data_IF_477061472683
#
_entry.id   IF_477061472683
#
_cell.length_a   1.000
_cell.length_b   1.000
_cell.length_c   1.000
_cell.angle_alpha   90.00
_cell.angle_beta   90.00
_cell.angle_gamma   90.00
#
_symmetry.space_group_name_H-M   'P 1'
#
loop_
_entity.id
_entity.type
_entity.pdbx_description
1 polymer ?
#
# COMPACT_ATOMS: atom_id res chain seq x y z
N UNK A 1 -19.46 2.23 30.17
CA UNK A 1 -18.43 0.96 31.12
C UNK A 1 -17.11 1.26 29.82
N UNK A 2 -16.46 2.20 29.58
CA UNK A 2 -15.94 2.14 28.52
C UNK A 2 -14.16 1.65 29.29
N UNK A 3 -13.77 0.70 29.14
CA UNK A 3 -12.56 0.25 28.72
C UNK A 3 -11.50 0.97 28.44
N UNK A 4 -10.84 1.85 28.51
CA UNK A 4 -10.00 2.37 27.83
C UNK A 4 -8.85 1.19 28.59
N UNK A 5 -7.86 1.06 27.76
CA UNK A 5 -6.69 0.04 27.88
C UNK A 5 -5.74 1.20 28.21
N UNK A 6 -5.33 1.53 29.63
CA UNK A 6 -4.47 2.19 30.66
C UNK A 6 -3.38 1.47 30.66
N UNK A 7 -1.90 1.89 29.92
CA UNK A 7 -1.07 1.44 30.57
C UNK A 7 0.52 1.05 29.61
N UNK A 8 0.09 0.61 28.48
CA UNK A 8 1.28 0.17 27.62
C UNK A 8 2.18 1.63 26.93
N UNK A 9 0.80 2.44 26.74
CA UNK A 9 1.14 3.28 25.22
C UNK A 9 1.62 4.36 25.63
N UNK A 10 1.99 4.58 26.96
CA UNK A 10 2.68 5.93 27.16
C UNK A 10 4.56 5.83 27.35
N UNK A 11 4.64 4.92 27.71
CA UNK A 11 6.37 4.39 27.28
C UNK A 11 6.77 4.42 25.47
N UNK A 12 5.93 3.46 25.11
CA UNK A 12 6.77 3.73 23.88
C UNK A 12 6.55 4.92 22.74
N UNK A 13 5.30 5.59 23.09
CA UNK A 13 5.09 7.07 22.88
C UNK A 13 5.86 7.96 22.91
N UNK A 14 6.52 8.22 24.20
CA UNK A 14 7.17 8.90 25.20
C UNK A 14 8.91 8.24 24.43
N UNK A 15 9.32 7.31 24.30
CA UNK A 15 10.24 6.69 23.38
C UNK A 15 10.60 7.19 21.89
N UNK A 16 9.67 6.96 21.27
CA UNK A 16 9.40 7.92 19.65
C UNK A 16 9.25 9.04 20.07
N UNK A 17 8.54 9.68 20.55
CA UNK A 17 8.64 11.21 20.68
C UNK A 17 10.30 11.66 21.18
N UNK A 18 10.83 10.81 22.21
CA UNK A 18 12.56 11.09 22.47
C UNK A 18 13.07 11.25 21.43
N UNK A 19 13.04 9.87 20.65
CA UNK A 19 14.25 9.71 19.36
C UNK A 19 13.75 10.50 18.01
N UNK A 20 12.19 11.09 18.44
CA UNK A 20 12.32 12.18 17.04
C UNK A 20 12.51 13.53 17.49
N UNK A 21 12.19 14.04 18.80
CA UNK A 21 13.41 14.88 18.98
C UNK A 21 14.77 15.14 18.78
N UNK A 22 15.53 14.13 18.85
CA UNK A 22 16.91 13.52 18.86
C UNK A 22 17.07 13.52 17.14
N UNK A 23 16.53 13.22 16.49
CA UNK A 23 16.51 13.35 15.07
C UNK A 23 16.46 14.55 14.55
N UNK A 24 15.70 15.55 14.86
CA UNK A 24 15.43 16.93 14.71
C UNK A 24 15.52 17.81 15.83
N UNK A 25 16.67 17.75 16.65
CA UNK A 25 17.43 18.32 18.07
C UNK A 25 18.15 20.05 16.96
N UNK A 26 18.55 20.04 15.53
CA UNK A 26 19.00 21.00 15.00
C UNK A 26 19.29 21.23 13.63
N UNK A 27 19.25 22.20 12.85
CA UNK A 27 18.52 22.47 11.86
C UNK A 27 19.55 20.94 10.52
N UNK A 28 20.94 21.25 11.25
CA UNK A 28 21.88 20.33 10.56
C UNK A 28 21.51 18.82 10.59
N UNK A 29 20.89 18.35 11.75
CA UNK A 29 20.54 16.86 12.43
C UNK A 29 19.17 16.93 11.40
N UNK A 30 18.41 17.32 11.71
CA UNK A 30 16.83 17.29 11.20
C UNK A 30 17.47 17.57 9.27
N UNK A 31 17.79 18.23 8.95
CA UNK A 31 18.49 18.32 7.51
C UNK A 31 19.31 16.80 6.55
N UNK A 32 20.01 15.69 7.52
CA UNK A 32 20.33 14.64 7.78
C UNK A 32 19.23 13.69 7.42
N UNK A 33 18.26 13.83 8.35
CA UNK A 33 17.57 13.20 8.86
C UNK A 33 16.08 13.10 8.00
N UNK A 34 15.90 14.15 6.96
CA UNK A 34 15.11 14.51 5.93
C UNK A 34 15.79 13.87 4.64
N UNK A 35 16.83 14.09 4.76
CA UNK A 35 17.75 12.99 3.24
C UNK A 35 17.66 11.60 3.81
N UNK A 36 18.11 10.98 4.58
CA UNK A 36 18.06 9.92 4.92
C UNK A 36 16.71 9.20 4.85
N UNK A 37 15.82 10.04 5.03
CA UNK A 37 14.51 9.36 4.97
C UNK A 37 14.02 9.37 3.53
N UNK A 38 14.40 10.42 2.89
CA UNK A 38 14.25 10.82 1.01
C UNK A 38 15.11 9.47 0.49
N UNK A 39 16.24 9.09 0.78
CA UNK A 39 17.01 8.43 0.23
C UNK A 39 16.45 7.08 0.17
N UNK A 40 15.98 7.10 1.24
CA UNK A 40 15.24 5.22 1.69
C UNK A 40 13.72 5.09 0.67
N UNK A 41 12.97 6.41 0.76
CA UNK A 41 11.66 6.15 0.46
C UNK A 41 11.98 6.22 -1.35
N UNK A 42 13.21 6.87 -1.39
CA UNK A 42 13.74 6.72 -3.50
C UNK A 42 13.51 5.14 -3.58
N UNK A 43 14.74 4.81 -2.89
CA UNK A 43 15.30 3.21 -2.84
C UNK A 43 13.73 2.17 -2.78
N UNK A 44 13.48 2.36 -1.90
CA UNK A 44 11.89 1.38 -1.49
C UNK A 44 10.81 1.67 -3.39
N UNK A 45 10.75 2.91 -3.83
CA UNK A 45 9.70 3.30 -4.88
C UNK A 45 10.67 3.12 -6.36
N UNK A 46 11.54 2.63 -6.29
CA UNK A 46 12.87 2.10 -7.59
C UNK A 46 12.46 0.46 -7.11
N UNK A 47 12.85 0.13 -6.11
CA UNK A 47 12.51 -1.57 -5.84
C UNK A 47 11.15 -1.88 -6.00
N UNK A 48 10.24 -1.30 -5.79
CA UNK A 48 8.31 -1.43 -6.48
C UNK A 48 8.38 -1.26 -7.92
N UNK A 49 9.12 0.42 -8.73
CA UNK A 49 8.63 0.39 -9.94
C UNK A 49 9.97 -0.16 -11.09
N UNK A 50 11.30 -0.78 -11.09
CA UNK A 50 12.17 -0.33 -11.71
C UNK A 50 12.74 -2.09 -12.09
N UNK A 51 12.65 -2.50 -13.68
CA UNK A 51 12.76 -3.84 -14.21
C UNK A 51 14.27 -4.19 -13.36
N UNK A 52 13.89 -5.19 -13.15
CA UNK A 52 15.10 -5.91 -11.65
C UNK A 52 15.35 -7.41 -12.06
N UNK A 53 16.22 -8.12 -12.03
CA UNK A 53 16.58 -9.62 -12.36
C UNK A 53 15.65 -10.55 -13.35
N UNK A 54 15.44 -9.77 -14.74
CA UNK A 54 14.88 -10.43 -15.48
C UNK A 54 13.30 -9.59 -15.45
N UNK A 55 12.82 -9.51 -14.23
CA UNK A 55 11.24 -8.93 -14.06
C UNK A 55 11.14 -7.63 -14.68
N UNK A 56 10.13 -7.17 -15.77
CA UNK A 56 9.23 -6.03 -16.41
C UNK A 56 9.71 -5.10 -14.93
N UNK A 57 9.24 -3.61 -15.26
CA UNK A 57 8.88 -2.42 -14.94
C UNK A 57 7.74 -2.59 -14.32
N UNK A 58 7.50 -1.83 -13.28
CA UNK A 58 5.90 -1.69 -13.04
C UNK A 58 5.38 -0.64 -13.53
N UNK A 59 4.38 -0.87 -14.45
CA UNK A 59 4.18 0.80 -15.06
C UNK A 59 2.41 0.82 -15.34
N UNK A 60 2.10 1.79 -15.41
CA UNK A 60 0.44 2.51 -16.00
C UNK A 60 -0.33 1.65 -14.70
N UNK A 61 -1.54 0.96 -15.22
CA UNK A 61 -2.57 0.80 -14.49
C UNK A 61 -2.00 -0.91 -13.43
N UNK A 62 -2.19 -0.57 -12.28
CA UNK A 62 -1.98 -1.12 -10.75
C UNK A 62 -2.57 -1.35 -9.99
N UNK A 63 -2.88 -2.28 -9.27
CA UNK A 63 -3.27 -2.68 -7.71
C UNK A 63 -1.90 -2.92 -6.94
N UNK A 64 -2.22 -2.47 -5.57
CA UNK A 64 -1.60 -2.60 -4.96
C UNK A 64 -2.15 -2.43 -2.85
N UNK A 65 -1.43 -3.60 -2.33
CA UNK A 65 -1.49 -3.29 -0.72
C UNK A 65 0.14 -3.04 0.05
N UNK A 66 -0.05 -2.81 1.39
CA UNK A 66 0.57 -2.39 2.24
C UNK A 66 0.61 -3.23 3.47
N UNK A 67 1.32 -3.90 3.88
CA UNK A 67 1.50 -4.58 5.22
C UNK A 67 2.18 -4.00 6.92
N UNK A 68 1.70 -3.79 7.40
CA UNK A 68 2.42 -3.82 8.76
C UNK A 68 2.49 -5.32 9.41
N UNK A 69 3.29 -6.02 10.54
CA UNK A 69 4.05 -7.16 10.85
C UNK A 69 2.28 -7.66 11.34
N UNK A 70 1.26 -6.91 11.76
CA UNK A 70 0.36 -7.89 12.05
C UNK A 70 -0.47 -8.13 10.96
N UNK A 71 -0.77 -7.21 9.86
CA UNK A 71 -1.70 -8.16 8.87
C UNK A 71 -1.77 -6.41 7.48
N UNK A 72 -2.46 -6.66 6.39
CA UNK A 72 -2.93 -5.77 5.99
C UNK A 72 -3.49 -4.44 6.37
N UNK A 73 -2.69 -3.11 5.83
CA UNK A 73 -2.89 -2.25 6.26
C UNK A 73 -4.06 -1.26 5.54
N UNK A 74 -3.60 -1.88 3.74
CA UNK A 74 -4.14 -0.61 2.99
C UNK A 74 -4.33 -0.95 1.58
N UNK A 75 -5.16 -0.82 0.75
CA UNK A 75 -5.36 -1.33 -0.53
C UNK A 75 -5.66 -0.43 -1.20
N UNK A 76 -5.07 -0.08 -2.47
CA UNK A 76 -4.99 1.08 -3.38
C UNK A 76 -5.15 0.69 -4.84
N UNK A 77 -5.29 1.77 -5.63
CA UNK A 77 -5.43 1.82 -7.22
C UNK A 77 -4.31 2.73 -7.88
N UNK A 78 -3.95 2.64 -8.86
CA UNK A 78 -3.46 3.58 -9.65
C UNK A 78 -3.71 3.72 -11.23
N UNK A 79 -3.08 4.69 -12.13
CA UNK A 79 -3.66 4.38 -13.44
C UNK A 79 -1.84 4.42 -14.16
N UNK A 80 -1.38 5.34 -13.11
CA UNK A 80 0.40 5.97 -13.09
C UNK A 80 1.05 5.20 -12.37
N UNK A 81 1.24 3.66 -12.06
CA UNK A 81 2.16 2.95 -11.75
C UNK A 81 3.46 3.52 -11.22
N UNK A 82 4.38 4.14 -12.60
CA UNK A 82 5.81 4.58 -12.00
C UNK A 82 5.63 5.67 -11.55
N UNK A 83 4.67 6.65 -11.68
CA UNK A 83 4.83 8.02 -10.38
C UNK A 83 4.16 7.66 -9.35
N UNK A 84 3.03 7.24 -9.05
CA UNK A 84 2.56 6.44 -7.46
C UNK A 84 2.96 5.87 -6.88
N UNK A 85 3.71 4.57 -7.11
CA UNK A 85 5.00 4.01 -6.35
C UNK A 85 6.48 4.32 -5.85
N UNK A 86 6.60 5.44 -6.75
CA UNK A 86 7.74 6.28 -6.04
C UNK A 86 7.11 7.23 -4.74
N UNK A 87 5.90 8.06 -5.29
CA UNK A 87 5.52 9.14 -4.48
C UNK A 87 4.92 8.60 -3.42
N UNK A 88 4.57 6.97 -3.12
CA UNK A 88 4.28 5.78 -2.30
C UNK A 88 5.04 6.39 -0.82
N UNK A 89 5.81 6.13 -1.12
CA UNK A 89 6.81 6.16 0.25
C UNK A 89 7.27 7.11 0.68
N UNK A 90 7.19 8.51 -0.14
CA UNK A 90 7.27 10.19 0.26
C UNK A 90 5.79 10.45 0.85
N UNK A 91 5.14 10.23 0.44
CA UNK A 91 3.88 10.35 1.60
C UNK A 91 3.27 11.69 1.07
N UNK A 92 3.85 12.46 -0.33
CA UNK A 92 2.91 13.77 -0.66
C UNK A 92 1.75 13.25 -1.32
N UNK A 93 1.06 12.14 -1.44
CA UNK A 93 0.16 12.04 -2.09
C UNK A 93 -1.17 11.26 -1.37
N UNK A 94 -0.75 10.65 0.26
CA UNK A 94 -1.75 9.77 0.64
C UNK A 94 -1.31 9.89 2.13
N UNK A 95 -2.15 9.88 3.13
CA UNK A 95 -2.51 10.00 4.66
C UNK A 95 -1.70 8.65 5.16
N UNK A 96 -1.49 7.55 4.50
CA UNK A 96 -1.09 6.14 4.65
C UNK A 96 0.64 6.49 4.88
N UNK A 97 1.21 7.23 4.40
CA UNK A 97 2.44 7.07 4.57
C UNK A 97 2.95 8.14 5.79
N UNK A 98 1.99 9.09 6.11
CA UNK A 98 2.38 10.38 7.04
C UNK A 98 1.74 9.51 8.66
N UNK A 99 0.69 8.91 8.18
CA UNK A 99 0.85 8.19 9.82
C UNK A 99 0.98 6.60 9.94
N UNK A 100 1.63 6.20 9.27
CA UNK A 100 2.25 5.08 9.28
C UNK A 100 3.82 4.98 8.01
N UNK A 101 4.83 5.15 8.79
CA UNK A 101 5.63 5.82 7.70
C UNK A 101 6.57 4.34 7.16
N UNK A 102 6.87 4.51 6.21
CA UNK A 102 7.34 3.19 5.34
C UNK A 102 8.62 2.65 6.02
N UNK A 103 9.05 3.17 6.91
CA UNK A 103 10.07 2.54 7.57
C UNK A 103 9.49 1.60 8.43
N UNK A 104 8.62 1.07 8.90
CA UNK A 104 7.40 0.25 9.63
C UNK A 104 6.63 -0.82 8.84
N UNK A 105 6.58 -0.41 7.33
CA UNK A 105 6.12 -1.47 6.37
C UNK A 105 6.60 -2.76 6.16
N UNK A 106 6.02 -3.87 6.47
CA UNK A 106 6.40 -5.35 6.54
C UNK A 106 6.70 -5.42 5.06
N UNK A 107 5.72 -5.35 4.20
CA UNK A 107 5.51 -5.70 3.36
C UNK A 107 4.82 -5.03 2.04
N UNK A 108 4.86 -4.80 0.59
CA UNK A 108 4.77 -4.33 -0.62
C UNK A 108 4.50 -5.09 -1.43
N UNK A 109 2.89 -5.36 -1.45
CA UNK A 109 2.70 -6.15 -2.82
C UNK A 109 2.00 -4.84 -3.76
N UNK A 110 2.26 -5.61 -5.11
CA UNK A 110 1.99 -4.65 -6.56
C UNK A 110 1.32 -5.56 -7.32
N UNK A 111 0.17 -5.58 -8.25
CA UNK A 111 -0.34 -6.35 -9.42
C UNK A 111 -0.32 -5.73 -10.44
N UNK A 112 0.60 -5.81 -11.45
CA UNK A 112 -0.15 -5.33 -12.66
C UNK A 112 -0.84 -6.46 -13.23
N UNK A 113 -2.01 -5.74 -13.01
CA UNK A 113 -3.67 -6.46 -13.35
C UNK A 113 -3.83 -6.56 -15.20
N UNK A 114 -3.41 -5.38 -15.55
CA UNK A 114 -3.35 -5.30 -17.37
C UNK A 114 -3.05 -6.13 -18.20
N UNK A 115 -1.94 -7.09 -17.39
CA UNK A 115 -0.94 -7.91 -17.80
C UNK A 115 -1.81 -9.81 -17.24
N UNK A 116 -3.00 -9.37 -17.00
CA UNK A 116 -3.75 -10.75 -16.71
C UNK A 116 -4.26 -11.56 -18.12
N UNK A 117 -4.31 -12.39 -18.31
CA UNK A 117 -4.94 -12.82 -19.72
C UNK A 117 -6.93 -12.37 -19.25
N UNK A 118 -7.18 -12.12 -18.23
CA UNK A 118 -8.64 -11.58 -18.05
C UNK A 118 -9.10 -10.44 -18.26
N UNK A 119 -7.80 -9.90 -18.45
CA UNK A 119 -7.76 -8.05 -18.65
C UNK A 119 -8.23 -7.98 -20.01
N UNK A 120 -7.84 -9.08 -21.28
CA UNK A 120 -7.94 -8.32 -22.37
C UNK A 120 -9.21 -8.84 -22.83
N UNK A 121 -10.10 -9.61 -22.18
CA UNK A 121 -11.65 -9.16 -21.94
C UNK A 121 -12.37 -7.66 -22.10
N UNK A 122 -11.69 -7.01 -21.31
CA UNK A 122 -12.09 -5.85 -20.69
C UNK A 122 -11.82 -4.73 -21.02
N UNK A 123 -10.60 -5.12 -22.27
CA UNK A 123 -9.99 -3.95 -23.54
C UNK A 123 -10.77 -3.77 -24.01
N UNK A 124 -11.31 -1.91 -24.21
CA UNK A 124 -12.16 -1.30 -25.06
C UNK A 124 -13.66 -1.45 -24.60
N UNK A 125 -13.63 -2.43 -23.92
CA UNK A 125 -14.95 -2.38 -22.96
C UNK A 125 -14.89 -0.98 -21.68
N UNK A 126 -14.07 -1.65 -21.15
CA UNK A 126 -14.29 -0.66 -19.66
C UNK A 126 -12.98 -0.12 -19.52
N UNK A 127 -12.88 1.61 -19.27
CA UNK A 127 -11.61 2.47 -19.22
C UNK A 127 -10.82 1.88 -17.93
N UNK A 128 -9.55 1.73 -18.17
CA UNK A 128 -8.65 1.22 -17.23
C UNK A 128 -9.15 1.84 -15.69
N UNK A 129 -8.80 2.91 -15.38
CA UNK A 129 -9.20 3.73 -14.14
C UNK A 129 -11.06 2.98 -13.63
N UNK A 130 -11.58 2.84 -14.17
CA UNK A 130 -13.00 2.31 -14.20
C UNK A 130 -13.00 0.89 -13.08
N UNK A 131 -11.79 -0.21 -14.46
CA UNK A 131 -11.49 -1.89 -13.47
C UNK A 131 -10.81 -1.03 -12.58
N UNK A 132 -9.74 -0.91 -12.16
CA UNK A 132 -8.88 -0.26 -11.30
C UNK A 132 -9.77 -0.09 -9.82
N UNK A 133 -10.27 1.38 -10.11
CA UNK A 133 -11.58 1.10 -8.96
C UNK A 133 -12.47 -0.12 -8.38
N UNK A 134 -12.63 -0.73 -9.75
CA UNK A 134 -13.73 -2.20 -9.33
C UNK A 134 -13.17 -2.96 -8.49
N UNK A 135 -11.88 -2.89 -8.66
CA UNK A 135 -10.98 -4.44 -8.35
C UNK A 135 -10.62 -3.49 -6.87
N UNK A 136 -9.73 -2.43 -6.35
CA UNK A 136 -9.73 -1.75 -5.47
C UNK A 136 -11.08 -1.98 -4.92
N UNK A 137 -12.43 -1.47 -4.92
CA UNK A 137 -13.90 -2.16 -4.30
C UNK A 137 -13.61 -3.25 -3.84
N UNK A 138 -13.48 -4.40 -4.45
CA UNK A 138 -13.49 -5.76 -4.17
C UNK A 138 -12.67 -6.14 -3.13
N UNK A 139 -11.40 -5.82 -3.45
CA UNK A 139 -10.37 -5.99 -2.75
C UNK A 139 -10.95 -5.78 -1.04
N UNK A 140 -11.13 -4.38 -1.14
CA UNK A 140 -11.54 -3.95 0.38
C UNK A 140 -12.68 -4.42 0.96
N UNK A 141 -13.64 -4.63 0.22
CA UNK A 141 -14.80 -5.16 0.92
C UNK A 141 -14.44 -6.35 1.50
N UNK A 142 -13.71 -7.16 0.61
CA UNK A 142 -13.05 -8.81 0.93
C UNK A 142 -11.94 -8.89 2.27
N UNK A 143 -11.19 -8.02 1.93
CA UNK A 143 -9.93 -8.25 3.00
C UNK A 143 -10.27 -6.80 3.94
N UNK A 144 -11.17 -5.95 3.84
CA UNK A 144 -11.31 -5.10 5.05
C UNK A 144 -9.92 -4.16 5.91
N UNK A 145 -8.62 -3.98 4.93
CA UNK A 145 -7.38 -3.30 5.14
C UNK A 145 -7.96 -2.34 6.61
N UNK A 146 -7.56 -2.37 7.55
CA UNK A 146 -7.34 -1.28 8.45
C UNK A 146 -7.50 0.44 8.12
N UNK A 147 -6.75 0.30 7.14
CA UNK A 147 -6.71 2.05 6.70
C UNK A 147 -7.89 2.52 5.19
N UNK A 148 -8.39 1.63 5.15
CA UNK A 148 -9.77 1.63 4.28
C UNK A 148 -10.56 1.40 5.08
N UNK A 149 -10.99 0.70 5.61
CA UNK A 149 -12.00 0.20 6.63
C UNK A 149 -12.93 1.49 7.29
N UNK A 150 -12.15 2.34 7.60
CA UNK A 150 -12.36 3.43 8.59
C UNK A 150 -11.98 4.90 7.59
N UNK A 151 -13.19 5.73 8.33
CA UNK A 151 -13.41 6.70 7.57
C UNK A 151 -13.47 8.00 8.97
N UNK A 152 -12.45 9.07 9.36
CA UNK A 152 -12.43 9.77 9.85
C UNK A 152 -13.50 10.91 9.83
N UNK A 153 -14.28 11.18 10.81
CA UNK A 153 -14.97 12.03 10.81
C UNK A 153 -14.76 13.69 11.18
N UNK A 154 -15.67 14.92 10.95
CA UNK A 154 -15.48 16.12 11.26
C UNK A 154 -15.00 16.54 12.91
N UNK A 155 -15.61 15.61 13.55
CA UNK A 155 -15.40 15.83 15.10
C UNK A 155 -13.85 15.10 15.20
N UNK A 156 -12.80 14.48 14.81
CA UNK A 156 -12.12 13.64 15.10
C UNK A 156 -12.14 11.77 15.30
N UNK A 157 -13.39 11.54 15.56
CA UNK A 157 -13.90 10.50 15.75
C UNK A 157 -13.57 9.53 14.31
N UNK A 158 -13.81 7.94 14.10
CA UNK A 158 -13.82 7.34 13.23
C UNK A 158 -15.11 6.58 13.12
N UNK A 159 -15.12 5.79 12.05
CA UNK A 159 -16.28 5.33 11.65
C UNK A 159 -16.23 3.98 10.68
N UNK A 160 -16.82 2.96 10.40
CA UNK A 160 -16.59 2.22 9.83
C UNK A 160 -17.15 2.26 8.23
N UNK A 161 -17.04 1.66 7.67
CA UNK A 161 -16.95 1.83 6.01
C UNK A 161 -18.35 0.80 5.85
N UNK A 162 -19.50 1.25 5.50
CA UNK A 162 -20.67 0.38 5.02
C UNK A 162 -20.31 -0.27 3.33
N UNK A 163 -19.88 -1.09 3.37
CA UNK A 163 -19.29 -1.53 1.74
C UNK A 163 -20.82 -1.73 0.42
N UNK A 164 -21.00 -2.18 1.75
CA UNK A 164 -22.53 -2.85 0.87
C UNK A 164 -23.84 -1.88 0.80
N UNK A 165 -23.67 -0.94 1.50
CA UNK A 165 -24.22 0.19 0.47
C UNK A 165 -23.35 1.22 -0.20
N UNK A 166 -21.93 0.82 -0.77
CA UNK A 166 -21.62 1.43 -1.24
C UNK A 166 -21.94 1.95 -2.64
N UNK A 167 -22.55 3.26 -2.92
CA UNK A 167 -22.93 3.60 -4.28
C UNK A 167 -21.20 4.16 -5.14
N UNK A 168 -20.40 3.99 -5.00
CA UNK A 168 -18.97 4.54 -5.64
C UNK A 168 -18.92 3.65 -7.51
N UNK A 169 -18.11 4.72 -8.16
CA UNK A 169 -18.16 4.21 -9.23
C UNK A 169 -17.27 2.73 -9.45
N UNK A 170 -16.45 2.20 -8.93
CA UNK A 170 -15.86 0.80 -8.64
C UNK A 170 -16.91 0.12 -7.89
N UNK A 171 -17.51 0.58 -6.82
CA UNK A 171 -19.30 -0.30 -6.58
C UNK A 171 -19.64 -0.59 -7.73
N UNK A 172 -20.39 0.42 -8.47
CA UNK A 172 -21.73 -0.36 -9.54
C UNK A 172 -20.80 -1.15 -10.63
N UNK A 173 -19.95 -1.11 -10.77
CA UNK A 173 -18.36 -1.97 -12.01
C UNK A 173 -18.12 -3.17 -11.32
N UNK A 174 -18.13 -3.22 -10.00
CA UNK A 174 -17.56 -4.90 -9.69
C UNK A 174 -17.99 -5.90 -10.20
N UNK A 175 -18.87 -5.93 -10.38
CA UNK A 175 -19.70 -7.26 -11.32
C UNK A 175 -18.81 -7.52 -12.86
N UNK A 176 -18.93 -6.14 -13.04
CA UNK A 176 -18.43 -6.28 -14.68
C UNK A 176 -16.84 -6.94 -15.04
N UNK A 177 -16.16 -7.01 -13.69
CA UNK A 177 -14.58 -7.71 -13.51
C UNK A 177 -14.64 -8.66 -12.48
N UNK A 178 -15.55 -9.88 -12.63
CA UNK A 178 -15.67 -10.77 -11.69
C UNK A 178 -14.29 -11.75 -12.25
N UNK A 179 -14.20 -12.62 -13.18
CA UNK A 179 -12.76 -13.30 -13.82
C UNK A 179 -11.81 -12.86 -13.68
N UNK A 180 -11.33 -11.39 -13.70
CA UNK A 180 -10.43 -10.53 -13.82
C UNK A 180 -9.97 -10.11 -11.91
N UNK A 181 -11.09 -10.04 -11.22
CA UNK A 181 -10.94 -9.70 -9.88
C UNK A 181 -10.83 -11.10 -9.54
N UNK A 182 -10.65 -12.77 -9.39
CA UNK A 182 -11.11 -13.83 -9.54
C UNK A 182 -9.14 -14.34 -9.81
N UNK A 183 -8.52 -13.82 -10.57
CA UNK A 183 -7.38 -14.00 -10.78
C UNK A 183 -6.39 -13.22 -10.96
N UNK A 184 -6.83 -11.72 -9.65
CA UNK A 184 -6.08 -10.97 -9.11
C UNK A 184 -6.14 -11.23 -7.46
N UNK A 185 -7.06 -11.83 -6.72
CA UNK A 185 -7.35 -12.42 -5.93
C UNK A 185 -6.26 -13.43 -5.59
N UNK A 186 -5.99 -14.81 -6.71
CA UNK A 186 -5.14 -15.86 -6.72
C UNK A 186 -3.94 -15.06 -6.81
N UNK A 187 -3.75 -14.27 -7.18
CA UNK A 187 -2.03 -13.65 -7.06
C UNK A 187 -1.55 -12.76 -6.41
N UNK A 188 -2.41 -12.04 -5.61
CA UNK A 188 -2.72 -11.64 -4.46
C UNK A 188 -2.57 -12.23 -2.97
N UNK A 189 -3.49 -13.46 -3.28
CA UNK A 189 -3.49 -14.68 -2.23
C UNK A 189 -1.79 -15.44 -2.25
N UNK A 190 -1.24 -15.76 -3.15
CA UNK A 190 0.24 -16.14 -3.22
C UNK A 190 1.46 -15.46 -3.31
N UNK A 191 0.98 -13.80 -3.14
CA UNK A 191 2.16 -12.72 -3.18
C UNK A 191 2.09 -12.79 -1.54
N UNK A 192 0.95 -12.99 -1.02
CA UNK A 192 0.88 -12.02 0.52
C UNK A 192 1.44 -13.35 1.50
N UNK A 193 1.01 -14.60 0.89
CA UNK A 193 1.69 -15.46 1.73
C UNK A 193 3.35 -15.73 1.58
N UNK A 194 4.05 -15.06 0.63
CA UNK A 194 5.44 -15.06 0.30
C UNK A 194 6.36 -14.60 1.57
N UNK A 195 7.29 -15.15 1.63
CA UNK A 195 8.47 -14.40 2.69
C UNK A 195 9.86 -13.80 1.69
N UNK A 196 10.51 -13.24 2.41
CA UNK A 196 11.89 -12.39 1.88
C UNK A 196 12.42 -13.25 1.20
N UNK A 197 13.03 -14.41 1.62
CA UNK A 197 13.42 -15.62 1.31
C UNK A 197 12.99 -16.17 0.03
N UNK A 198 11.59 -15.78 -0.61
CA UNK A 198 10.84 -16.29 -1.51
C UNK A 198 12.06 -15.83 -3.11
N UNK A 199 12.15 -16.63 -4.02
CA UNK A 199 12.35 -15.87 -5.45
C UNK A 199 11.21 -15.42 -5.87
N UNK A 200 11.61 -14.68 -6.92
CA UNK A 200 10.08 -13.36 -7.48
C UNK A 200 9.95 -14.18 -9.11
N UNK A 201 8.78 -14.86 -8.60
CA UNK A 201 8.49 -16.09 -9.95
C UNK A 201 7.46 -15.20 -10.68
N UNK A 202 6.58 -14.15 -10.68
CA UNK A 202 5.80 -13.81 -11.15
C UNK A 202 6.09 -11.78 -12.24
N UNK A 203 6.10 -12.12 -13.63
CA UNK A 203 5.98 -11.00 -14.02
C UNK A 203 4.56 -9.76 -13.93
N UNK A 204 4.18 -10.11 -13.71
CA UNK A 204 2.61 -9.45 -13.44
C UNK A 204 2.64 -8.91 -11.87
N UNK A 205 3.46 -9.64 -10.85
CA UNK A 205 3.62 -9.71 -9.65
C UNK A 205 4.98 -8.77 -8.98
N UNK A 206 4.76 -7.89 -7.88
CA UNK A 206 5.70 -7.72 -7.23
C UNK A 206 5.77 -7.13 -5.99
N UNK A 207 6.70 -8.15 -5.25
CA UNK A 207 6.73 -8.06 -3.38
C UNK A 207 8.08 -7.33 -3.32
N UNK A 208 8.07 -6.45 -2.35
CA UNK A 208 8.93 -5.72 -1.89
C UNK A 208 8.66 -5.80 -0.26
N UNK A 209 9.54 -5.88 0.40
CA UNK A 209 10.04 -5.88 1.93
C UNK A 209 11.02 -5.02 1.80
N UNK A 210 10.36 -3.55 2.80
CA UNK A 210 11.17 -2.30 2.61
C UNK A 210 12.07 -2.13 4.09
N UNK A 211 12.04 -3.25 4.87
CA UNK A 211 12.89 -3.34 5.89
C UNK A 211 14.57 -3.75 5.32
N UNK A 212 14.62 -4.67 3.94
CA UNK A 212 15.83 -4.75 3.57
C UNK A 212 16.49 -3.54 2.64
N UNK A 213 15.95 -2.18 2.74
CA UNK A 213 16.14 -1.43 1.85
C UNK A 213 17.03 -0.07 2.91
N UNK A 214 16.68 -0.64 4.52
CA UNK A 214 16.95 0.31 5.62
C UNK A 214 18.66 0.16 5.39
N UNK A 215 19.32 1.21 5.92
CA UNK A 215 20.44 1.12 6.33
C UNK A 215 20.74 -0.25 7.16
N UNK A 216 21.86 -1.01 7.33
CA UNK A 216 21.86 -2.16 7.95
C UNK A 216 23.31 -1.74 9.03
N UNK A 217 22.70 -1.86 10.36
CA UNK A 217 24.01 -1.28 11.41
C UNK A 217 25.48 -1.96 11.48
#
# INVERSE_FOLDING_TARGET
MLGLVEGSDDGAFLAWRTALHGLTSDKDVAKAWRRSRYTFAHRLGEALTVASHGRPAMEGPLIYGVWLRWGLLYVGQTREGERRLRDLPVGESHHLANTFPPEIWHKVVVIAWPRLAEAERLAGVLQPDLVGLALEHRLQNELRPLANSERRKSDGSWREVDWRASSSRGARTAHAVDDLFHAVRQVWDEAASRSEQDEHASAVCRVVFPETLLPQD
#
